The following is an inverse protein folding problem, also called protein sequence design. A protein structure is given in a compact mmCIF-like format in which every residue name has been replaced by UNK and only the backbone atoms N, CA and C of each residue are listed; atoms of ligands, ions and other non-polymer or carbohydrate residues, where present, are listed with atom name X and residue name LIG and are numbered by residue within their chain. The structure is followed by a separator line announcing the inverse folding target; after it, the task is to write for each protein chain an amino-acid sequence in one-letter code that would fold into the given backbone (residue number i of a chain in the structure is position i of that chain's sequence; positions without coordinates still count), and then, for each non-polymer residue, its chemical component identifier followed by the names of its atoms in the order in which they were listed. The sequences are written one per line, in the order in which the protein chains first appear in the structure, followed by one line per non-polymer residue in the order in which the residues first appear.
data_IF_809408631549
#
_entry.id   IF_809408631549
#
_cell.length_a   1.000
_cell.length_b   1.000
_cell.length_c   1.000
_cell.angle_alpha   90.00
_cell.angle_beta   90.00
_cell.angle_gamma   90.00
#
_symmetry.space_group_name_H-M   'P 1'
#
loop_
_entity.id
_entity.type
_entity.pdbx_description
1 polymer ?
#
# COMPACT_ATOMS: atom_id res chain seq x y z
N UNK A 1 54.96 -5.42 -28.88
CA UNK A 1 54.89 -7.26 -28.37
C UNK A 1 53.36 -7.31 -28.25
N UNK A 2 52.96 -8.04 -29.36
CA UNK A 2 51.86 -8.43 -28.78
C UNK A 2 51.57 -10.06 -28.25
N UNK A 3 50.35 -10.11 -27.30
CA UNK A 3 49.99 -11.19 -27.03
C UNK A 3 48.52 -10.77 -27.26
N UNK A 4 48.08 -12.32 -28.26
CA UNK A 4 47.23 -12.28 -28.72
C UNK A 4 46.36 -13.08 -27.16
N UNK A 5 45.49 -12.86 -26.91
CA UNK A 5 44.86 -13.54 -26.14
C UNK A 5 43.53 -14.01 -27.03
N UNK A 6 44.07 -15.24 -27.96
CA UNK A 6 42.98 -15.87 -28.51
C UNK A 6 42.86 -17.19 -27.28
N UNK A 7 41.78 -17.50 -26.58
CA UNK A 7 41.53 -18.78 -26.46
C UNK A 7 40.53 -18.48 -25.40
N UNK A 8 39.34 -17.89 -25.57
CA UNK A 8 37.93 -18.16 -24.52
C UNK A 8 36.89 -18.23 -25.33
N UNK A 9 36.83 -19.33 -26.29
CA UNK A 9 35.50 -19.84 -27.49
C UNK A 9 35.32 -21.52 -27.06
N UNK A 10 34.41 -21.16 -25.77
CA UNK A 10 33.77 -22.73 -25.58
C UNK A 10 32.58 -22.73 -24.63
N UNK A 11 31.37 -22.79 -24.76
CA UNK A 11 30.61 -22.83 -23.46
C UNK A 11 30.15 -21.90 -22.79
N UNK A 12 29.52 -21.00 -23.00
CA UNK A 12 28.57 -20.17 -22.60
C UNK A 12 26.95 -20.47 -23.45
N UNK A 13 26.88 -21.50 -24.07
CA UNK A 13 25.47 -21.43 -24.83
C UNK A 13 24.49 -21.60 -24.37
N UNK A 14 23.06 -21.45 -24.32
CA UNK A 14 21.96 -21.52 -23.59
C UNK A 14 21.56 -22.97 -23.36
N UNK A 15 22.49 -23.73 -24.46
CA UNK A 15 21.92 -25.23 -24.12
C UNK A 15 23.01 -25.74 -23.07
N UNK A 16 24.45 -24.90 -23.12
CA UNK A 16 24.93 -25.99 -21.91
C UNK A 16 24.61 -25.17 -20.57
N UNK A 17 23.84 -23.72 -20.64
CA UNK A 17 23.63 -23.03 -19.29
C UNK A 17 22.42 -23.80 -18.87
N UNK A 18 21.42 -24.49 -19.33
CA UNK A 18 19.67 -24.74 -19.39
C UNK A 18 19.56 -26.05 -20.11
N UNK A 19 20.39 -27.01 -19.94
CA UNK A 19 20.61 -28.34 -21.06
C UNK A 19 18.99 -29.05 -21.17
N UNK A 20 18.61 -29.24 -19.86
CA UNK A 20 17.10 -29.91 -19.99
C UNK A 20 16.21 -29.08 -20.71
N UNK A 21 15.88 -28.14 -20.18
CA UNK A 21 14.61 -27.07 -20.44
C UNK A 21 14.89 -26.97 -22.14
N UNK A 22 16.35 -26.56 -22.30
CA UNK A 22 16.70 -26.16 -24.26
C UNK A 22 16.25 -27.70 -24.98
N UNK A 23 16.35 -29.00 -24.40
CA UNK A 23 16.16 -30.53 -24.96
C UNK A 23 14.68 -30.30 -25.02
N UNK A 24 13.94 -30.14 -23.62
CA UNK A 24 12.70 -30.52 -23.47
C UNK A 24 11.25 -29.46 -24.59
N UNK A 25 11.81 -28.47 -25.10
CA UNK A 25 11.69 -27.33 -25.86
C UNK A 25 12.36 -27.23 -27.14
N UNK A 26 13.08 -28.41 -27.44
CA UNK A 26 13.15 -28.15 -28.92
C UNK A 26 12.24 -28.64 -30.10
N UNK A 27 11.31 -29.10 -30.01
CA UNK A 27 10.13 -29.40 -30.50
C UNK A 27 9.61 -27.84 -30.73
N UNK A 28 8.82 -27.12 -30.04
CA UNK A 28 8.53 -26.33 -29.97
C UNK A 28 9.29 -25.14 -30.26
N UNK A 29 10.44 -25.05 -30.42
CA UNK A 29 11.84 -23.90 -30.47
C UNK A 29 11.99 -24.44 -32.51
N UNK A 30 11.62 -25.61 -32.74
CA UNK A 30 11.68 -26.31 -34.85
C UNK A 30 10.64 -25.99 -34.52
N UNK A 31 8.81 -25.95 -34.15
CA UNK A 31 8.24 -25.47 -34.85
C UNK A 31 7.80 -23.53 -35.24
N UNK A 32 8.06 -22.73 -33.90
CA UNK A 32 8.00 -21.71 -34.07
C UNK A 32 9.29 -21.30 -35.11
N UNK A 33 10.19 -21.52 -35.32
CA UNK A 33 11.41 -21.00 -36.24
C UNK A 33 10.75 -21.41 -37.29
N UNK A 34 9.78 -22.58 -38.03
CA UNK A 34 9.84 -22.66 -39.25
C UNK A 34 8.65 -21.97 -39.56
N UNK A 35 7.92 -21.69 -38.32
CA UNK A 35 6.16 -20.71 -39.04
C UNK A 35 6.32 -19.19 -38.79
N UNK A 36 7.34 -19.15 -38.19
CA UNK A 36 7.91 -17.51 -37.78
C UNK A 36 8.96 -16.99 -38.37
N UNK A 37 9.67 -17.67 -39.00
CA UNK A 37 10.97 -17.11 -39.88
C UNK A 37 10.39 -16.58 -41.12
N UNK A 38 9.62 -17.19 -42.02
CA UNK A 38 9.05 -16.58 -42.88
C UNK A 38 8.17 -15.33 -43.00
N UNK A 39 7.80 -14.88 -41.62
CA UNK A 39 7.36 -13.66 -41.12
C UNK A 39 8.18 -12.71 -40.36
N UNK A 40 9.50 -12.45 -40.39
CA UNK A 40 10.51 -12.36 -39.60
C UNK A 40 10.53 -11.02 -39.68
N UNK A 41 10.60 -10.47 -40.89
CA UNK A 41 9.88 -8.88 -40.80
C UNK A 41 8.53 -8.12 -40.22
N UNK A 42 7.85 -8.69 -40.01
CA UNK A 42 6.62 -8.69 -39.06
C UNK A 42 6.93 -8.56 -38.05
N UNK A 43 7.58 -9.85 -37.24
CA UNK A 43 7.89 -9.71 -35.49
C UNK A 43 8.89 -8.77 -35.80
N UNK A 44 10.00 -8.39 -36.49
CA UNK A 44 11.15 -7.55 -36.15
C UNK A 44 10.85 -5.80 -36.23
N UNK A 45 9.69 -5.44 -37.29
CA UNK A 45 8.75 -4.37 -37.00
C UNK A 45 7.72 -4.23 -36.24
N UNK A 46 7.50 -4.99 -35.45
CA UNK A 46 6.33 -4.97 -34.02
C UNK A 46 5.01 -5.09 -34.67
N UNK A 47 4.93 -5.24 -36.01
CA UNK A 47 3.88 -5.60 -36.10
C UNK A 47 2.66 -6.91 -36.40
N UNK A 48 3.18 -7.83 -36.16
CA UNK A 48 2.85 -8.87 -35.32
C UNK A 48 2.81 -9.61 -33.74
N UNK A 49 1.66 -8.65 -33.42
CA UNK A 49 1.22 -8.39 -32.07
C UNK A 49 0.97 -9.92 -31.68
N UNK A 50 0.03 -10.86 -31.85
CA UNK A 50 -0.02 -12.21 -31.86
C UNK A 50 1.08 -13.41 -31.26
N UNK A 51 1.87 -12.76 -32.30
CA UNK A 51 3.43 -14.08 -32.15
C UNK A 51 4.31 -13.12 -31.11
N UNK A 52 4.66 -12.23 -30.93
CA UNK A 52 4.84 -11.21 -29.91
C UNK A 52 4.64 -11.36 -28.55
N UNK A 53 3.10 -11.30 -28.52
CA UNK A 53 3.06 -11.56 -27.10
C UNK A 53 3.37 -12.83 -26.33
N UNK A 54 2.96 -14.33 -27.54
CA UNK A 54 3.18 -15.16 -26.79
C UNK A 54 5.13 -15.33 -26.60
N UNK A 55 5.95 -15.04 -26.93
CA UNK A 55 7.42 -14.61 -26.24
C UNK A 55 7.09 -13.61 -25.73
N UNK A 56 6.66 -12.26 -25.35
CA UNK A 56 6.62 -11.43 -24.38
C UNK A 56 6.34 -11.81 -22.80
N UNK A 57 4.97 -13.46 -22.89
CA UNK A 57 4.62 -14.07 -21.76
C UNK A 57 6.00 -14.50 -21.25
N UNK A 58 5.92 -15.41 -22.25
CA UNK A 58 7.81 -16.05 -22.18
C UNK A 58 8.34 -15.88 -21.13
N UNK A 59 9.39 -13.94 -21.63
CA UNK A 59 9.71 -13.41 -20.66
C UNK A 59 9.73 -13.45 -19.74
N UNK A 60 8.10 -12.69 -19.74
CA UNK A 60 7.73 -12.60 -18.09
C UNK A 60 7.31 -13.51 -17.18
N UNK A 61 7.44 -14.96 -17.68
CA UNK A 61 7.36 -16.10 -16.68
C UNK A 61 5.80 -16.31 -16.44
N UNK A 62 4.99 -15.86 -17.34
CA UNK A 62 4.03 -16.42 -17.99
C UNK A 62 2.95 -17.15 -18.33
N UNK A 63 3.86 -18.21 -18.78
CA UNK A 63 3.54 -19.48 -19.87
C UNK A 63 3.15 -20.34 -19.17
N UNK A 64 1.85 -20.66 -19.07
CA UNK A 64 0.85 -21.40 -18.46
C UNK A 64 1.27 -23.16 -18.55
N UNK A 65 1.32 -23.52 -19.94
CA UNK A 65 2.08 -24.50 -20.25
C UNK A 65 2.98 -25.50 -20.57
N UNK A 66 4.30 -24.14 -19.96
CA UNK A 66 5.36 -24.62 -19.34
C UNK A 66 5.57 -24.24 -18.60
N UNK A 67 6.03 -25.34 -17.47
CA UNK A 67 6.63 -25.12 -16.46
C UNK A 67 8.32 -24.95 -16.67
N UNK A 68 8.51 -23.97 -17.42
CA UNK A 68 9.66 -23.16 -16.88
C UNK A 68 9.48 -22.63 -16.13
N UNK A 69 10.92 -23.11 -15.47
CA UNK A 69 11.35 -22.72 -13.96
C UNK A 69 11.90 -21.09 -14.21
N UNK A 70 11.09 -20.30 -13.07
CA UNK A 70 11.41 -19.09 -12.92
C UNK A 70 12.67 -18.86 -12.70
N UNK A 71 13.31 -19.62 -12.05
CA UNK A 71 15.24 -19.40 -12.48
C UNK A 71 15.77 -19.09 -13.76
N UNK A 72 15.14 -19.49 -14.64
CA UNK A 72 15.73 -19.24 -15.68
C UNK A 72 15.34 -17.47 -16.15
N UNK A 73 16.48 -16.85 -16.90
CA UNK A 73 16.79 -15.28 -16.55
C UNK A 73 15.64 -15.11 -17.91
N UNK A 74 14.98 -13.86 -17.83
CA UNK A 74 13.91 -13.76 -19.27
C UNK A 74 14.60 -13.79 -20.01
N UNK A 75 15.67 -13.23 -20.47
CA UNK A 75 15.89 -12.95 -21.79
C UNK A 75 16.09 -14.25 -22.64
N UNK A 76 16.75 -15.54 -21.34
CA UNK A 76 17.21 -16.90 -22.23
C UNK A 76 15.69 -17.56 -22.37
N UNK A 77 14.56 -17.33 -22.02
CA UNK A 77 13.68 -18.10 -22.22
C UNK A 77 13.00 -17.34 -23.81
N UNK A 78 13.15 -17.04 -24.01
CA UNK A 78 13.55 -16.86 -25.25
C UNK A 78 14.16 -17.87 -26.68
N UNK A 79 15.28 -17.39 -25.87
CA UNK A 79 16.59 -18.22 -27.03
C UNK A 79 15.89 -19.73 -26.74
N UNK A 80 15.47 -20.18 -25.51
CA UNK A 80 15.04 -21.66 -25.29
C UNK A 80 13.60 -21.61 -26.69
N UNK A 81 13.06 -21.12 -26.76
CA UNK A 81 11.83 -21.05 -27.27
C UNK A 81 11.84 -20.70 -28.84
N UNK A 82 12.94 -20.08 -29.59
CA UNK A 82 13.49 -19.69 -30.28
C UNK A 82 14.69 -19.74 -30.98
N UNK A 83 15.27 -20.04 -32.35
CA UNK A 83 16.39 -20.26 -32.99
C UNK A 83 17.32 -18.30 -32.72
N UNK A 84 18.56 -18.27 -32.85
CA UNK A 84 19.08 -16.91 -32.47
C UNK A 84 18.51 -16.18 -33.68
N UNK A 85 18.10 -16.22 -34.61
CA UNK A 85 17.69 -15.44 -35.89
C UNK A 85 16.74 -15.29 -35.51
N UNK A 86 15.24 -16.34 -35.02
CA UNK A 86 13.99 -15.34 -34.76
C UNK A 86 14.14 -14.52 -33.01
N UNK A 87 14.64 -15.13 -32.48
CA UNK A 87 15.22 -14.58 -30.68
C UNK A 87 15.29 -13.24 -31.23
N UNK A 88 16.97 -12.57 -32.12
CA UNK A 88 16.92 -11.35 -32.06
C UNK A 88 15.76 -10.71 -32.76
N UNK A 89 15.23 -11.08 -33.56
CA UNK A 89 13.97 -11.02 -34.12
C UNK A 89 12.74 -10.02 -33.46
N UNK A 90 12.51 -10.72 -32.51
CA UNK A 90 11.58 -10.83 -31.23
C UNK A 90 11.94 -9.83 -30.74
N UNK A 91 13.07 -9.81 -30.28
CA UNK A 91 13.57 -8.64 -29.15
C UNK A 91 13.78 -7.18 -29.86
N UNK A 92 14.12 -7.21 -31.63
CA UNK A 92 13.91 -6.07 -32.42
C UNK A 92 12.21 -5.68 -31.93
N UNK A 93 11.51 -6.68 -32.81
CA UNK A 93 10.22 -6.58 -32.42
C UNK A 93 9.71 -5.92 -31.18
N UNK A 94 9.76 -6.27 -29.92
CA UNK A 94 9.57 -5.43 -28.51
C UNK A 94 9.80 -4.06 -28.56
N UNK A 95 11.13 -3.27 -28.79
CA UNK A 95 11.54 -2.61 -28.65
C UNK A 95 10.74 -1.34 -29.92
N UNK A 96 10.28 -1.96 -31.12
CA UNK A 96 9.84 -1.65 -32.44
C UNK A 96 8.69 -1.13 -31.79
N UNK A 97 7.95 -2.10 -31.00
CA UNK A 97 6.38 -1.68 -30.60
C UNK A 97 6.23 -0.16 -29.68
N UNK A 98 7.17 -0.89 -28.39
CA UNK A 98 7.39 0.79 -27.79
C UNK A 98 7.88 1.94 -28.27
N UNK A 99 8.33 1.93 -30.07
CA UNK A 99 8.60 3.02 -30.19
C UNK A 99 7.50 3.76 -31.41
N UNK A 100 6.78 2.83 -31.92
CA UNK A 100 6.08 2.75 -32.90
C UNK A 100 4.54 3.39 -32.89
N UNK A 101 4.26 2.57 -31.13
CA UNK A 101 2.69 2.38 -31.34
C UNK A 101 2.15 2.87 -30.42
N UNK A 102 1.28 3.42 -30.69
CA UNK A 102 -0.13 4.27 -29.38
C UNK A 102 -0.49 2.74 -28.38
N UNK A 103 -0.51 3.17 -27.43
CA UNK A 103 -0.64 2.44 -26.18
C UNK A 103 -2.34 2.59 -25.67
N UNK A 104 -3.18 1.64 -25.29
CA UNK A 104 -4.63 1.60 -24.65
C UNK A 104 -4.67 2.41 -23.64
N UNK A 105 -5.79 3.32 -23.35
CA UNK A 105 -5.86 4.36 -22.42
C UNK A 105 -6.09 3.39 -20.80
N UNK A 106 -5.80 4.30 -19.72
CA UNK A 106 -5.77 3.67 -18.45
C UNK A 106 -7.18 2.80 -18.24
N UNK A 107 -8.37 3.58 -18.64
CA UNK A 107 -9.50 3.15 -18.81
C UNK A 107 -10.00 1.65 -19.27
N UNK A 108 -9.20 1.55 -20.64
CA UNK A 108 -9.52 0.46 -21.49
C UNK A 108 -8.60 -0.57 -20.38
N UNK A 109 -7.37 0.04 -20.35
CA UNK A 109 -6.93 -1.13 -19.53
C UNK A 109 -7.26 -1.74 -18.32
N UNK A 110 -8.31 -1.21 -17.82
CA UNK A 110 -9.15 -1.26 -16.45
C UNK A 110 -10.13 -2.23 -16.84
N UNK A 111 -10.97 -1.68 -18.34
CA UNK A 111 -11.70 -2.50 -18.34
C UNK A 111 -11.17 -3.82 -19.14
N UNK A 112 -10.17 -4.07 -19.62
CA UNK A 112 -9.62 -5.05 -20.34
C UNK A 112 -9.42 -6.66 -19.09
N UNK A 113 -9.54 -6.25 -17.67
CA UNK A 113 -9.35 -6.95 -16.51
C UNK A 113 -10.57 -7.85 -16.99
N UNK A 114 -12.18 -7.38 -17.16
CA UNK A 114 -12.99 -7.84 -16.77
C UNK A 114 -13.82 -8.43 -18.28
N UNK A 115 -13.25 -7.93 -19.72
CA UNK A 115 -13.39 -8.42 -20.32
C UNK A 115 -12.16 -8.77 -21.38
N UNK A 116 -11.83 -8.70 -23.17
CA UNK A 116 -10.89 -8.97 -23.61
C UNK A 116 -9.60 -8.41 -23.32
N UNK A 117 -8.99 -9.42 -23.50
CA UNK A 117 -6.89 -9.61 -23.24
C UNK A 117 -6.30 -8.18 -24.04
N UNK A 118 -5.90 -7.13 -23.41
CA UNK A 118 -4.73 -6.31 -24.22
C UNK A 118 -3.92 -7.27 -24.30
N UNK A 119 -3.30 -7.32 -26.00
CA UNK A 119 -1.70 -8.26 -25.90
C UNK A 119 -0.68 -7.55 -25.41
N UNK A 120 -0.76 -5.92 -26.19
CA UNK A 120 0.10 -5.21 -26.60
C UNK A 120 0.50 -4.88 -24.92
N UNK A 121 0.06 -5.26 -23.86
CA UNK A 121 0.57 -4.97 -22.73
C UNK A 121 1.66 -5.79 -22.24
N UNK A 122 1.74 -7.07 -22.28
CA UNK A 122 2.63 -7.61 -22.25
C UNK A 122 4.22 -7.49 -23.02
N UNK A 123 3.73 -7.03 -24.43
CA UNK A 123 5.05 -6.33 -25.21
C UNK A 123 5.23 -5.55 -24.96
N UNK A 124 4.47 -4.46 -24.05
CA UNK A 124 5.19 -3.35 -23.29
C UNK A 124 5.86 -3.44 -22.29
N UNK A 125 5.60 -4.63 -21.71
CA UNK A 125 6.35 -4.76 -20.16
C UNK A 125 7.96 -5.38 -20.25
N UNK A 126 7.85 -6.28 -21.45
CA UNK A 126 8.81 -7.19 -21.92
C UNK A 126 10.10 -6.08 -22.90
N UNK A 127 9.37 -5.16 -23.16
CA UNK A 127 10.03 -3.90 -23.99
C UNK A 127 10.70 -3.26 -22.89
N UNK A 128 10.19 -2.83 -22.09
CA UNK A 128 10.63 -1.93 -20.98
C UNK A 128 11.52 -2.36 -19.94
N UNK A 129 11.15 -3.45 -19.75
CA UNK A 129 12.77 -4.23 -18.95
C UNK A 129 13.80 -4.22 -19.69
N UNK A 130 13.83 -4.83 -21.27
CA UNK A 130 14.99 -4.93 -22.42
C UNK A 130 15.77 -3.45 -22.25
N UNK A 131 14.55 -2.19 -22.49
CA UNK A 131 14.83 -0.98 -22.99
C UNK A 131 15.47 -0.62 -21.62
N UNK A 132 15.24 -0.80 -20.03
CA UNK A 132 15.32 -0.29 -18.99
C UNK A 132 16.95 -0.76 -18.46
N UNK A 133 17.39 -1.83 -18.94
CA UNK A 133 18.29 -2.29 -18.66
C UNK A 133 19.46 -2.11 -19.30
N UNK A 134 19.62 -1.40 -20.96
CA UNK A 134 20.07 -0.68 -21.40
C UNK A 134 20.38 0.56 -21.23
N UNK A 135 19.45 1.31 -21.38
CA UNK A 135 19.15 2.89 -20.92
C UNK A 135 18.19 3.09 -19.60
N UNK A 136 18.52 3.16 -18.79
CA UNK A 136 17.66 3.22 -17.93
C UNK A 136 17.14 5.08 -17.71
N UNK A 137 18.22 5.62 -18.01
CA UNK A 137 18.34 7.11 -17.82
C UNK A 137 16.88 7.85 -18.91
N UNK A 138 16.81 7.03 -20.43
CA UNK A 138 16.14 7.47 -21.14
C UNK A 138 14.41 7.13 -21.00
N UNK A 139 14.37 6.14 -20.06
CA UNK A 139 12.65 5.72 -19.89
C UNK A 139 12.05 6.72 -19.24
N UNK A 140 12.82 8.08 -18.40
CA UNK A 140 11.73 9.11 -18.16
C UNK A 140 11.18 10.22 -19.54
N UNK A 141 11.85 9.34 -20.74
CA UNK A 141 11.93 10.06 -21.74
C UNK A 141 10.73 9.99 -22.85
N UNK A 142 10.47 8.75 -22.23
CA UNK A 142 9.22 8.30 -23.13
C UNK A 142 8.15 8.62 -23.07
N UNK A 143 7.11 8.65 -23.73
CA UNK A 143 5.88 9.44 -24.59
C UNK A 143 5.17 8.95 -23.29
N UNK A 144 4.28 10.62 -22.46
CA UNK A 144 3.65 9.88 -21.31
C UNK A 144 2.57 9.21 -21.20
N UNK A 145 2.04 9.20 -22.38
CA UNK A 145 0.76 7.92 -22.75
C UNK A 145 1.52 6.66 -22.49
N UNK A 146 2.43 6.17 -22.96
CA UNK A 146 3.12 5.09 -23.21
C UNK A 146 3.73 4.34 -21.48
N UNK A 147 4.22 5.76 -20.78
CA UNK A 147 4.38 5.74 -19.17
C UNK A 147 2.97 5.31 -18.78
N UNK A 148 2.35 5.61 -19.04
CA UNK A 148 0.54 5.93 -17.97
C UNK A 148 0.14 4.03 -18.55
N UNK A 149 0.21 4.08 -20.02
CA UNK A 149 0.02 2.28 -20.04
C UNK A 149 1.01 1.65 -19.52
N UNK A 150 2.09 1.65 -19.06
CA UNK A 150 3.03 0.82 -19.11
C UNK A 150 2.53 0.50 -17.34
N UNK A 151 2.47 1.86 -16.40
CA UNK A 151 2.11 1.55 -14.85
C UNK A 151 0.60 0.62 -15.44
N UNK A 152 -0.18 1.10 -15.72
CA UNK A 152 -1.60 -0.02 -15.80
C UNK A 152 -1.41 -1.29 -15.82
N UNK A 153 -0.71 -1.45 -16.95
CA UNK A 153 -0.33 -2.97 -17.18
C UNK A 153 0.67 -3.80 -16.11
N UNK A 154 1.65 -2.87 -15.61
CA UNK A 154 2.64 -3.24 -14.03
C UNK A 154 1.20 -4.32 -13.15
N UNK A 155 0.19 -3.21 -13.23
CA UNK A 155 -0.57 -4.01 -12.07
C UNK A 155 -1.63 -4.54 -12.68
N UNK A 156 -2.45 -4.27 -13.87
CA UNK A 156 -3.25 -4.90 -14.73
C UNK A 156 -2.81 -6.51 -14.56
N UNK A 157 -1.60 -6.44 -14.86
CA UNK A 157 -1.02 -8.22 -15.19
C UNK A 157 -0.16 -8.61 -13.98
N UNK A 158 -0.20 -9.48 -13.26
CA UNK A 158 0.07 -10.99 -12.26
C UNK A 158 1.25 -11.13 -12.99
N UNK A 159 3.00 -10.30 -13.33
CA UNK A 159 4.45 -11.37 -13.22
C UNK A 159 5.34 -11.57 -12.16
N UNK A 160 6.25 -12.25 -12.47
CA UNK A 160 7.05 -12.57 -11.55
C UNK A 160 8.24 -11.72 -11.34
N UNK A 161 8.63 -10.92 -12.54
CA UNK A 161 9.51 -9.68 -12.65
C UNK A 161 9.77 -8.19 -11.80
N UNK A 162 10.37 -8.57 -11.16
CA UNK A 162 11.06 -6.92 -10.90
C UNK A 162 11.35 -5.96 -11.67
N UNK A 163 10.53 -4.83 -11.37
CA UNK A 163 10.42 -3.74 -12.44
C UNK A 163 11.25 -2.31 -11.80
N UNK A 164 12.44 -2.60 -11.77
CA UNK A 164 13.33 -1.35 -11.75
C UNK A 164 12.89 -0.54 -12.03
N UNK A 165 12.61 0.19 -13.30
CA UNK A 165 12.12 1.01 -14.31
C UNK A 165 10.48 1.88 -13.75
N UNK A 166 9.94 0.91 -12.62
CA UNK A 166 8.43 0.98 -12.36
C UNK A 166 8.59 2.32 -11.24
N UNK A 167 9.63 2.07 -10.40
CA UNK A 167 9.93 2.79 -9.15
C UNK A 167 10.45 4.24 -9.94
N UNK A 168 11.06 3.92 -10.89
CA UNK A 168 11.98 5.16 -11.65
C UNK A 168 10.78 6.04 -12.01
N UNK A 169 9.59 5.64 -12.47
CA UNK A 169 8.85 6.30 -13.33
C UNK A 169 8.11 7.49 -12.12
N UNK A 170 7.26 6.39 -11.08
CA UNK A 170 6.81 6.34 -10.12
C UNK A 170 6.54 7.59 -9.44
N UNK A 171 8.45 7.38 -9.09
CA UNK A 171 8.91 8.73 -8.31
C UNK A 171 9.60 9.89 -8.91
N UNK A 172 10.46 9.60 -10.17
CA UNK A 172 10.95 10.92 -10.61
C UNK A 172 9.51 11.36 -11.80
N UNK A 173 8.27 10.73 -12.03
CA UNK A 173 7.70 11.30 -12.84
C UNK A 173 6.09 10.98 -11.94
N UNK A 174 6.26 12.07 -10.54
CA UNK A 174 4.52 11.58 -10.00
C UNK A 174 3.42 11.89 -11.03
N UNK A 175 3.44 13.06 -11.37
CA UNK A 175 2.42 13.47 -12.41
C UNK A 175 1.63 12.17 -13.41
N UNK A 176 2.50 11.93 -14.10
CA UNK A 176 2.32 10.27 -14.85
C UNK A 176 1.81 9.36 -13.85
N UNK A 177 2.54 9.03 -12.86
CA UNK A 177 1.58 8.22 -11.97
C UNK A 177 0.55 8.36 -11.35
N UNK A 178 0.27 9.95 -10.91
CA UNK A 178 -0.99 10.48 -10.62
C UNK A 178 -2.21 10.24 -11.81
N UNK A 179 -1.63 10.58 -12.84
CA UNK A 179 -2.85 10.44 -13.98
C UNK A 179 -3.27 8.67 -14.31
N UNK A 180 -1.94 8.00 -14.27
CA UNK A 180 -2.12 6.87 -14.38
C UNK A 180 -3.34 5.43 -13.30
N UNK A 181 -2.63 6.41 -11.88
CA UNK A 181 -3.85 5.41 -10.90
C UNK A 181 -4.94 6.10 -10.62
N UNK A 182 -5.42 7.82 -10.96
CA UNK A 182 -6.45 8.42 -10.62
C UNK A 182 -7.69 7.88 -12.12
N UNK A 183 -7.34 7.62 -13.51
CA UNK A 183 -8.10 6.47 -14.41
C UNK A 183 -8.08 5.45 -14.03
N UNK A 184 -7.28 4.79 -14.15
CA UNK A 184 -6.95 3.49 -14.09
C UNK A 184 -8.28 2.44 -12.84
N UNK A 185 -8.07 3.53 -11.46
CA UNK A 185 -8.41 3.06 -10.54
C UNK A 185 -10.34 3.31 -10.48
N UNK A 186 -10.15 4.79 -10.56
CA UNK A 186 -11.63 5.36 -10.96
C UNK A 186 -12.58 4.27 -11.94
N UNK A 187 -11.85 3.46 -12.69
CA UNK A 187 -12.62 2.88 -14.17
C UNK A 187 -12.95 1.30 -12.97
N UNK A 188 -11.72 1.08 -12.23
CA UNK A 188 -12.03 0.35 -11.50
C UNK A 188 -12.98 -0.08 -10.51
N UNK A 189 -13.48 1.12 -9.75
CA UNK A 189 -14.62 1.44 -8.78
C UNK A 189 -15.86 1.55 -9.50
N UNK A 190 -15.83 2.11 -10.54
CA UNK A 190 -16.72 1.60 -11.30
C UNK A 190 -17.47 0.16 -11.75
N UNK A 191 -16.59 -0.16 -11.86
CA UNK A 191 -16.93 -1.65 -12.02
C UNK A 191 -16.96 -2.84 -10.72
N UNK A 192 -17.13 -1.81 -9.61
CA UNK A 192 -17.62 -2.28 -8.25
C UNK A 192 -16.24 -2.99 -7.38
N UNK A 193 -14.62 -3.08 -8.18
CA UNK A 193 -13.83 -3.90 -7.85
C UNK A 193 -13.79 -4.18 -6.24
N UNK A 194 -13.80 -4.98 -5.59
CA UNK A 194 -13.38 -5.46 -4.35
C UNK A 194 -11.80 -5.40 -3.66
N UNK A 195 -10.74 -4.99 -5.07
CA UNK A 195 -9.42 -4.68 -4.38
C UNK A 195 -9.00 -3.59 -5.65
N UNK A 196 -8.06 -2.18 -5.74
CA UNK A 196 -6.82 -1.66 -6.18
C UNK A 196 -5.65 -2.30 -6.83
N UNK A 197 -5.35 -2.30 -7.70
CA UNK A 197 -3.76 -3.15 -7.80
C UNK A 197 -2.69 -2.14 -7.30
N UNK A 198 -1.75 -2.54 -6.77
CA UNK A 198 -0.61 -1.25 -6.33
C UNK A 198 -0.94 -0.79 -5.27
N UNK A 199 -2.31 -0.33 -4.78
CA UNK A 199 -2.79 1.00 -3.49
C UNK A 199 -1.76 0.60 -2.21
N UNK A 200 -1.33 -0.48 -1.68
CA UNK A 200 -0.65 -0.84 -0.84
C UNK A 200 0.48 -0.27 -0.66
N UNK A 201 1.52 -0.10 -1.92
CA UNK A 201 2.41 -0.23 -2.33
C UNK A 201 2.51 1.87 -1.62
N UNK A 202 1.37 2.41 -2.72
CA UNK A 202 1.37 4.27 -2.64
C UNK A 202 0.72 4.52 -0.90
N UNK A 203 -0.12 3.72 -0.13
CA UNK A 203 -0.49 4.17 1.27
C UNK A 203 0.07 3.77 2.30
N UNK A 204 1.48 2.43 1.91
CA UNK A 204 2.07 2.52 3.10
C UNK A 204 3.55 2.64 3.23
N UNK A 205 3.79 3.81 1.89
CA UNK A 205 5.13 3.60 1.91
C UNK A 205 4.98 5.50 1.95
N UNK A 206 6.09 6.08 3.04
CA UNK A 206 6.17 7.62 2.40
C UNK A 206 6.78 8.24 1.60
N UNK A 207 7.30 7.45 0.83
CA UNK A 207 8.75 8.22 -0.46
C UNK A 207 6.67 8.51 -1.22
N UNK A 208 5.70 8.02 -1.10
CA UNK A 208 4.79 7.94 -2.49
C UNK A 208 3.82 9.19 -1.95
N UNK A 209 3.49 9.66 -0.55
CA UNK A 209 2.90 10.24 -0.01
C UNK A 209 1.91 11.78 -0.99
N UNK A 210 3.29 12.34 -2.10
CA UNK A 210 2.80 12.96 -3.02
C UNK A 210 1.64 12.41 -3.82
N UNK A 211 1.98 11.62 -4.50
CA UNK A 211 0.99 10.88 -5.15
C UNK A 211 -0.41 10.31 -4.53
N UNK A 212 -0.21 9.32 -3.42
CA UNK A 212 -1.13 9.44 -2.40
C UNK A 212 -2.22 10.77 -2.08
N UNK A 213 -1.75 11.81 -1.76
CA UNK A 213 -2.48 13.17 -1.13
C UNK A 213 -3.30 13.38 -2.62
N UNK A 214 -2.78 13.46 -4.32
CA UNK A 214 -3.72 13.16 -5.41
C UNK A 214 -4.87 12.58 -5.55
N UNK A 215 -4.33 11.22 -4.80
CA UNK A 215 -5.56 10.41 -5.94
C UNK A 215 -6.71 9.89 -4.36
N UNK A 216 -6.03 10.04 -3.04
CA UNK A 216 -6.65 9.32 -2.20
C UNK A 216 -8.48 10.16 -2.14
N UNK A 217 -8.46 11.42 -2.09
CA UNK A 217 -10.07 11.74 -1.70
C UNK A 217 -10.68 11.28 -3.04
N UNK A 218 -10.83 11.01 -4.06
CA UNK A 218 -11.11 11.12 -5.46
C UNK A 218 -12.05 9.47 -5.18
N UNK A 219 -10.46 8.56 -4.57
CA UNK A 219 -11.20 7.12 -4.28
C UNK A 219 -11.79 6.98 -3.22
N UNK A 220 -11.47 7.95 -1.94
CA UNK A 220 -12.53 7.41 -0.53
C UNK A 220 -13.70 8.41 -0.77
N UNK A 221 -13.91 8.88 -1.52
CA UNK A 221 -15.72 9.75 -2.11
C UNK A 221 -16.59 8.71 -3.17
N UNK A 222 -15.81 7.96 -3.98
CA UNK A 222 -16.58 6.50 -4.70
C UNK A 222 -16.38 5.82 -4.47
N UNK A 223 -15.18 4.89 -4.01
CA UNK A 223 -15.27 3.68 -3.69
C UNK A 223 -15.85 3.15 -2.12
N UNK A 224 -17.26 3.37 -2.00
CA UNK A 224 -18.10 3.20 -0.67
C UNK A 224 -17.68 1.72 -0.39
N UNK A 225 -17.66 0.73 -1.24
CA UNK A 225 -17.87 -0.70 -0.70
C UNK A 225 -16.37 -1.29 -0.56
N UNK A 226 -15.06 -0.77 -0.50
CA UNK A 226 -13.90 -0.56 0.05
C UNK A 226 -13.84 -1.60 1.51
N UNK A 227 -13.60 -2.29 1.52
CA UNK A 227 -13.11 -3.92 2.52
C UNK A 227 -12.57 -2.67 3.96
N UNK A 228 -13.24 -3.24 4.95
CA UNK A 228 -13.00 -2.34 6.76
C UNK A 228 -11.37 -2.05 6.45
N UNK A 229 -11.13 -3.05 6.07
CA UNK A 229 -9.01 -3.16 6.70
C UNK A 229 -8.59 -2.47 5.85
N UNK A 230 -8.82 -1.97 4.37
CA UNK A 230 -8.25 -1.30 3.60
C UNK A 230 -8.69 -0.14 3.67
N UNK A 231 -10.30 0.31 4.48
CA UNK A 231 -10.48 1.98 4.13
C UNK A 231 -9.96 2.34 5.73
N UNK A 232 -9.41 1.65 6.62
CA UNK A 232 -8.44 1.60 7.76
C UNK A 232 -7.31 2.62 7.06
N UNK A 233 -6.33 1.78 6.02
CA UNK A 233 -5.38 2.13 6.11
C UNK A 233 -5.09 3.19 5.08
N UNK A 234 -6.62 3.52 4.38
CA UNK A 234 -6.35 4.26 2.92
C UNK A 234 -7.20 5.62 4.52
N UNK A 235 -7.55 5.78 5.28
CA UNK A 235 -8.16 6.90 5.93
C UNK A 235 -6.77 7.49 7.21
N UNK A 236 -5.82 6.73 7.37
CA UNK A 236 -4.62 6.85 7.93
C UNK A 236 -3.65 7.86 7.31
N UNK A 237 -3.43 6.46 5.68
CA UNK A 237 -2.55 7.78 4.88
C UNK A 237 -3.37 9.05 4.31
N UNK A 238 -4.56 9.16 4.25
CA UNK A 238 -5.13 10.43 4.13
C UNK A 238 -5.14 11.94 5.48
N UNK A 239 -5.03 11.10 6.38
CA UNK A 239 -4.79 12.03 7.78
C UNK A 239 -3.48 12.42 7.71
N UNK A 240 -2.63 11.59 6.91
CA UNK A 240 -1.24 11.97 6.43
C UNK A 240 -1.02 12.82 5.66
N UNK A 241 -1.58 13.01 4.41
CA UNK A 241 -0.80 13.29 3.42
C UNK A 241 -2.31 13.73 2.77
N UNK A 242 -3.55 14.04 3.13
CA UNK A 242 -4.39 15.04 2.45
C UNK A 242 -4.50 16.47 3.01
N UNK A 243 -5.06 16.97 2.33
CA UNK A 243 -5.61 18.92 3.14
C UNK A 243 -6.79 18.35 3.78
N UNK A 244 -6.50 18.73 5.17
CA UNK A 244 -7.29 18.27 6.24
C UNK A 244 -8.80 18.89 6.64
N UNK A 245 -9.01 19.92 5.52
CA UNK A 245 -9.84 20.98 5.38
C UNK A 245 -11.08 20.02 4.71
N UNK A 246 -10.40 19.44 3.36
CA UNK A 246 -11.32 18.50 2.16
C UNK A 246 -11.48 17.15 2.76
N UNK A 247 -10.45 16.17 3.74
CA UNK A 247 -10.68 15.40 4.56
C UNK A 247 -11.87 15.21 5.01
N UNK A 248 -11.87 16.49 6.18
CA UNK A 248 -12.80 16.86 6.68
C UNK A 248 -14.42 16.83 6.47
N UNK A 249 -14.55 17.80 5.38
CA UNK A 249 -15.37 17.93 3.99
C UNK A 249 -16.30 16.28 4.07
N UNK A 250 -15.61 15.61 3.20
CA UNK A 250 -15.41 14.65 3.10
C UNK A 250 -15.87 13.42 4.32
N UNK A 251 -15.23 13.31 5.32
CA UNK A 251 -15.45 12.66 6.71
C UNK A 251 -16.80 12.93 7.26
N UNK A 252 -16.84 14.36 7.17
CA UNK A 252 -18.47 14.76 7.74
C UNK A 252 -19.55 14.52 7.00
N UNK A 253 -19.65 14.53 5.60
CA UNK A 253 -20.78 13.85 4.39
C UNK A 253 -20.80 12.52 4.72
N UNK A 254 -19.53 11.53 4.63
CA UNK A 254 -19.62 9.99 4.99
C UNK A 254 -20.53 9.97 6.12
N UNK A 255 -20.15 10.60 7.44
CA UNK A 255 -20.66 10.41 8.52
C UNK A 255 -22.67 10.74 8.60
N UNK A 256 -22.54 11.68 7.77
CA UNK A 256 -23.97 11.78 7.90
C UNK A 256 -24.97 11.56 7.00
N UNK A 257 -24.21 10.82 5.85
CA UNK A 257 -24.74 9.98 4.94
C UNK A 257 -24.81 8.31 5.01
N UNK A 258 -23.89 7.76 5.87
CA UNK A 258 -23.18 6.13 5.95
C UNK A 258 -24.99 5.90 6.44
N UNK A 259 -24.80 4.27 5.99
CA UNK A 259 -26.30 3.34 6.14
C UNK A 259 -25.21 2.50 7.81
N UNK A 260 -26.06 3.21 8.98
CA UNK A 260 -25.42 2.40 10.27
C UNK A 260 -25.18 1.17 10.71
N UNK A 261 -26.35 0.24 9.22
CA UNK A 261 -25.81 -1.21 9.05
C UNK A 261 -24.38 -1.59 9.26
N UNK A 262 -23.74 -0.75 8.77
CA UNK A 262 -21.92 -1.75 8.58
C UNK A 262 -20.84 -0.87 10.04
N UNK A 263 -21.09 -1.33 10.84
CA UNK A 263 -20.46 -0.11 12.25
C UNK A 263 -19.11 -0.37 12.15
N UNK A 264 -18.67 -0.82 11.73
CA UNK A 264 -17.09 -1.28 11.70
C UNK A 264 -16.30 -0.11 10.40
N UNK A 265 -17.18 0.53 9.32
CA UNK A 265 -16.60 1.38 8.29
C UNK A 265 -17.11 2.37 9.31
N UNK A 266 -18.33 2.78 9.44
CA UNK A 266 -19.11 4.37 9.92
C UNK A 266 -18.39 4.85 11.58
N UNK A 267 -17.26 3.41 12.02
CA UNK A 267 -16.68 3.75 13.27
C UNK A 267 -15.36 4.67 12.87
N UNK A 268 -14.77 4.11 11.82
CA UNK A 268 -13.70 4.81 11.30
C UNK A 268 -13.94 6.36 10.79
N UNK A 269 -14.94 6.49 9.78
CA UNK A 269 -15.47 7.92 9.28
C UNK A 269 -15.38 8.92 10.35
N UNK A 270 -15.90 8.14 11.46
CA UNK A 270 -16.49 8.87 12.22
C UNK A 270 -15.41 9.09 13.56
N UNK A 271 -13.96 8.58 13.41
CA UNK A 271 -13.20 8.86 14.03
C UNK A 271 -11.87 9.72 13.55
N UNK A 272 -11.75 9.79 12.10
CA UNK A 272 -11.37 11.11 11.50
C UNK A 272 -12.32 12.13 11.15
N UNK A 273 -13.58 12.17 11.39
CA UNK A 273 -14.09 13.50 11.42
C UNK A 273 -13.80 13.95 12.81
N UNK A 274 -13.60 12.97 14.34
CA UNK A 274 -13.66 13.21 15.49
C UNK A 274 -12.03 13.87 16.23
N UNK A 275 -11.38 13.00 15.33
CA UNK A 275 -9.95 13.69 14.52
C UNK A 275 -9.51 14.86 14.21
N UNK A 276 -10.16 14.92 13.10
CA UNK A 276 -9.89 16.61 12.14
C UNK A 276 -10.73 18.00 13.56
N UNK A 277 -12.21 17.23 13.81
CA UNK A 277 -12.80 18.45 14.96
C UNK A 277 -13.20 17.71 16.18
N UNK A 278 -12.52 17.53 17.33
CA UNK A 278 -12.81 17.21 18.20
C UNK A 278 -14.04 17.53 18.69
N UNK A 279 -14.19 18.75 19.08
CA UNK A 279 -15.54 19.62 19.68
C UNK A 279 -16.73 19.37 18.66
N UNK A 280 -16.92 19.36 17.50
CA UNK A 280 -18.27 19.02 16.84
C UNK A 280 -18.50 17.83 16.40
N UNK A 281 -17.57 16.55 16.67
CA UNK A 281 -17.89 15.50 16.81
C UNK A 281 -17.91 14.95 17.79
N UNK A 282 -17.61 15.24 18.98
CA UNK A 282 -17.81 14.81 20.17
C UNK A 282 -18.92 13.88 20.39
N UNK A 283 -20.40 14.50 20.46
CA UNK A 283 -21.81 14.33 20.78
C UNK A 283 -22.24 12.72 20.11
N UNK A 284 -21.74 13.39 18.36
CA UNK A 284 -21.88 12.08 18.21
C UNK A 284 -21.20 10.79 17.87
N UNK A 285 -19.80 10.92 18.34
CA UNK A 285 -19.09 10.00 18.62
C UNK A 285 -19.02 9.21 20.14
N UNK A 286 -19.52 10.11 20.98
CA UNK A 286 -20.33 9.29 22.31
C UNK A 286 -21.53 8.60 22.54
N UNK A 287 -22.28 9.42 21.91
CA UNK A 287 -23.79 9.14 21.58
C UNK A 287 -23.42 7.42 20.28
N UNK A 288 -22.91 7.65 19.53
CA UNK A 288 -22.81 6.25 18.91
C UNK A 288 -22.27 5.45 19.59
N UNK A 289 -21.20 5.40 19.78
CA UNK A 289 -20.18 4.26 20.53
C UNK A 289 -21.05 3.96 21.99
N UNK A 290 -21.65 4.57 22.89
CA UNK A 290 -22.46 4.61 23.87
C UNK A 290 -21.25 3.78 24.62
N UNK A 291 -21.92 2.43 25.13
CA UNK A 291 -21.37 1.53 26.06
C UNK A 291 -20.86 0.28 25.80
N UNK A 292 -20.87 0.19 24.23
CA UNK A 292 -20.72 -1.06 24.17
C UNK A 292 -19.11 -1.38 23.06
N UNK A 293 -18.52 -2.10 24.10
CA UNK A 293 -16.67 -2.79 23.67
C UNK A 293 -16.81 -2.75 22.05
N UNK A 294 -17.63 -3.34 21.35
CA UNK A 294 -17.33 -3.98 20.38
C UNK A 294 -17.52 -2.26 19.33
N UNK A 295 -17.58 -1.40 19.16
CA UNK A 295 -17.58 -0.13 19.30
C UNK A 295 -16.23 0.82 19.37
N UNK A 296 -15.83 0.53 20.52
CA UNK A 296 -14.77 1.35 21.42
C UNK A 296 -13.36 0.46 20.95
N UNK A 297 -13.45 -0.52 20.58
CA UNK A 297 -12.12 -1.77 20.52
C UNK A 297 -11.47 -0.93 18.93
N UNK A 298 -12.55 -1.14 17.95
CA UNK A 298 -12.28 -0.30 16.85
C UNK A 298 -11.41 0.95 16.57
N UNK A 299 -12.13 1.93 17.43
CA UNK A 299 -11.89 3.35 17.88
C UNK A 299 -10.51 3.30 18.39
N UNK A 300 -10.35 2.56 19.46
CA UNK A 300 -9.11 2.73 20.16
C UNK A 300 -7.97 2.08 19.24
N UNK A 301 -8.09 0.70 18.61
CA UNK A 301 -7.15 0.64 17.96
C UNK A 301 -6.79 1.87 16.52
N UNK A 302 -7.83 2.33 16.02
CA UNK A 302 -7.24 3.11 14.80
C UNK A 302 -6.58 4.53 15.46
N UNK A 303 -7.24 5.42 16.59
CA UNK A 303 -6.42 6.24 17.65
C UNK A 303 -5.22 6.03 17.64
N UNK A 304 -4.91 4.56 17.95
CA UNK A 304 -3.45 4.18 18.78
C UNK A 304 -2.32 3.85 17.04
N UNK A 305 -3.15 3.69 15.79
CA UNK A 305 -2.19 3.50 14.56
C UNK A 305 -2.44 4.86 14.11
N UNK A 306 -3.00 5.94 14.25
CA UNK A 306 -3.10 7.36 13.87
C UNK A 306 -1.94 8.27 15.03
N UNK A 307 -1.83 7.77 16.23
CA UNK A 307 -0.96 8.52 16.97
C UNK A 307 0.31 8.17 17.58
N UNK A 308 0.33 6.92 17.28
CA UNK A 308 1.41 6.04 18.13
C UNK A 308 2.11 5.04 16.90
N UNK A 309 1.66 4.75 15.97
CA UNK A 309 2.65 4.20 14.95
C UNK A 309 2.60 5.25 13.59
N UNK A 310 1.93 6.24 13.18
CA UNK A 310 1.57 6.90 12.48
C UNK A 310 2.36 7.83 12.76
N UNK A 311 2.46 8.32 13.90
CA UNK A 311 3.07 9.40 14.88
C UNK A 311 2.89 11.04 14.11
N UNK A 312 1.42 11.20 13.99
CA UNK A 312 0.68 12.01 13.41
C UNK A 312 0.47 13.02 14.37
N UNK A 313 0.87 14.67 14.31
CA UNK A 313 0.60 15.36 15.34
C UNK A 313 -0.52 16.24 14.64
N UNK A 314 -1.52 16.48 15.15
CA UNK A 314 -2.90 16.84 14.53
C UNK A 314 -2.91 18.23 15.10
N UNK A 315 -3.10 19.16 14.20
CA UNK A 315 -3.17 21.03 15.07
C UNK A 315 -4.57 21.00 15.91
N UNK A 316 -5.21 20.48 15.69
CA UNK A 316 -6.82 20.57 16.37
C UNK A 316 -7.05 19.57 17.26
N UNK A 317 -6.02 18.52 17.50
CA UNK A 317 -6.54 17.14 18.65
C UNK A 317 -5.43 17.66 20.18
N UNK A 318 -6.15 18.41 20.97
CA UNK A 318 -5.49 19.12 22.22
C UNK A 318 -5.99 17.71 23.53
N UNK A 319 -5.51 18.55 24.55
CA UNK A 319 -5.68 17.55 26.00
C UNK A 319 -6.94 17.19 26.03
N UNK A 320 -8.42 17.79 25.83
CA UNK A 320 -9.66 17.94 25.32
C UNK A 320 -9.91 16.55 24.83
N UNK A 321 -9.39 16.15 23.38
CA UNK A 321 -9.69 14.98 22.51
C UNK A 321 -8.99 14.07 23.10
N UNK A 322 -7.95 14.23 23.97
CA UNK A 322 -7.49 13.29 24.53
C UNK A 322 -8.41 12.53 25.98
N UNK A 323 -8.89 13.23 26.59
CA UNK A 323 -9.47 13.34 27.56
C UNK A 323 -11.26 12.95 27.44
N UNK A 324 -11.48 13.26 26.11
CA UNK A 324 -12.60 12.58 25.59
C UNK A 324 -12.49 11.50 25.13
N UNK A 325 -11.58 10.67 24.52
CA UNK A 325 -11.17 9.73 23.95
C UNK A 325 -11.04 8.27 25.68
N UNK A 326 -10.11 9.33 26.52
CA UNK A 326 -9.99 8.00 27.96
C UNK A 326 -11.65 8.33 28.84
N UNK A 327 -11.94 9.65 28.43
CA UNK A 327 -13.44 9.00 29.28
C UNK A 327 -14.55 8.29 28.39
N UNK A 328 -14.22 7.40 27.40
CA UNK A 328 -15.00 6.90 26.39
C UNK A 328 -14.83 5.68 26.79
N UNK A 329 -13.18 5.41 26.33
CA UNK A 329 -12.80 4.00 26.54
C UNK A 329 -12.27 3.24 27.62
N UNK A 330 -11.46 3.91 28.57
CA UNK A 330 -11.25 3.68 29.84
C UNK A 330 -12.35 3.66 31.13
N UNK A 331 -13.19 4.47 30.96
CA UNK A 331 -14.95 3.47 31.37
C UNK A 331 -15.19 2.01 31.02
N UNK A 332 -14.68 1.83 29.72
CA UNK A 332 -15.05 0.35 29.67
C UNK A 332 -13.78 -0.56 29.64
N UNK A 333 -12.87 -0.24 29.36
CA UNK A 333 -11.43 -0.89 29.42
C UNK A 333 -10.50 -1.20 30.21
N UNK A 334 -11.11 -1.68 31.92
CA UNK A 334 -10.34 -1.73 32.99
C UNK A 334 -8.94 -2.11 32.85
N UNK A 335 -7.82 -1.89 33.45
CA UNK A 335 -6.48 -2.10 33.29
C UNK A 335 -6.24 -3.14 33.26
N UNK A 336 -6.03 -4.16 32.79
CA UNK A 336 -5.75 -6.02 32.74
C UNK A 336 -4.12 -6.31 32.45
N UNK A 337 -3.79 -7.23 33.58
CA UNK A 337 -2.79 -8.26 33.04
C UNK A 337 -3.15 -9.37 32.38
N UNK A 338 -2.00 -9.72 31.46
CA UNK A 338 -2.50 -11.11 30.77
C UNK A 338 -1.73 -12.18 31.88
N UNK A 339 -1.70 -13.29 31.45
CA UNK A 339 -1.13 -14.70 32.12
C UNK A 339 -0.05 -14.55 32.27
N UNK A 340 0.85 -13.73 31.76
CA UNK A 340 2.56 -13.31 32.34
C UNK A 340 2.51 -12.77 33.00
N UNK A 341 2.03 -11.33 33.33
CA UNK A 341 1.81 -10.60 34.47
C UNK A 341 2.32 -9.49 33.62
N UNK A 342 2.15 -9.13 32.14
CA UNK A 342 2.24 -8.28 31.41
C UNK A 342 0.85 -7.02 31.57
N UNK A 343 0.98 -5.99 30.76
CA UNK A 343 -0.63 -5.42 30.45
C UNK A 343 -0.59 -6.00 29.05
N UNK A 344 -2.10 -6.20 29.59
CA UNK A 344 -2.76 -6.73 28.13
C UNK A 344 -2.84 -5.53 26.66
N UNK A 345 -2.60 -6.15 25.68
CA UNK A 345 -2.47 -4.66 24.31
C UNK A 345 -3.70 -3.82 24.49
N UNK A 346 -5.09 -4.00 25.04
CA UNK A 346 -5.63 -2.96 24.79
C UNK A 346 -5.44 -1.86 26.56
N UNK A 347 -4.65 -2.83 27.25
CA UNK A 347 -4.84 -1.91 28.26
C UNK A 347 -3.38 -0.85 27.94
N UNK A 348 -1.99 -1.33 27.20
CA UNK A 348 -1.44 -0.92 26.93
C UNK A 348 -1.84 0.55 25.84
N UNK A 349 -2.47 0.45 25.22
CA UNK A 349 -3.33 0.92 24.14
C UNK A 349 -4.18 2.54 24.98
N UNK A 350 -4.78 1.76 26.10
CA UNK A 350 -5.03 3.10 26.56
C UNK A 350 -4.70 4.10 27.63
N UNK A 351 -3.30 3.00 28.18
CA UNK A 351 -2.49 3.76 28.83
C UNK A 351 -1.65 4.38 27.82
N UNK A 352 -1.33 4.44 26.25
CA UNK A 352 -0.83 5.51 25.81
C UNK A 352 -1.92 6.68 25.46
N UNK A 353 -2.74 6.69 25.44
CA UNK A 353 -3.81 7.89 25.58
C UNK A 353 -3.58 8.64 26.80
N UNK A 354 -3.49 8.36 27.98
CA UNK A 354 -3.02 9.25 29.42
C UNK A 354 -1.88 9.64 29.43
N UNK A 355 -0.83 8.58 28.66
CA UNK A 355 0.68 9.30 28.33
C UNK A 355 0.33 10.71 27.47
N UNK A 356 -0.16 10.61 25.89
CA UNK A 356 -0.57 11.75 25.53
C UNK A 356 -1.13 12.69 25.83
N UNK A 357 -1.82 12.58 26.75
CA UNK A 357 -2.83 13.16 27.34
C UNK A 357 -1.48 14.13 28.88
N UNK A 358 -0.67 12.97 29.33
CA UNK A 358 0.07 13.54 29.82
C UNK A 358 1.45 15.06 29.51
N UNK A 359 1.39 14.53 28.15
CA UNK A 359 2.29 15.29 27.12
C UNK A 359 1.75 16.15 26.79
N UNK A 360 0.17 17.01 26.59
CA UNK A 360 -0.36 18.01 26.43
C UNK A 360 -0.53 19.61 26.93
N UNK A 361 -0.22 20.14 26.21
CA UNK A 361 -0.62 21.38 26.81
C UNK A 361 -2.06 21.81 27.64
N UNK A 362 -2.17 22.40 28.75
CA UNK A 362 -3.82 22.62 29.29
C UNK A 362 -4.04 21.24 29.71
N UNK A 363 -3.25 19.79 30.26
CA UNK A 363 -3.89 18.66 30.82
C UNK A 363 -4.29 18.65 31.74
N UNK A 364 -4.10 19.77 32.54
CA UNK A 364 -4.63 19.52 34.00
C UNK A 364 -5.70 20.13 33.87
N UNK A 365 -6.65 20.97 33.04
CA UNK A 365 -7.99 21.40 33.06
C UNK A 365 -9.13 20.40 32.51
N UNK A 366 -8.05 19.09 31.44
CA UNK A 366 -8.67 18.13 31.03
C UNK A 366 -8.94 16.91 32.32
N UNK A 367 -7.51 17.18 32.88
CA UNK A 367 -7.94 15.66 34.31
C UNK A 367 -8.91 16.07 34.93
N UNK A 368 -8.77 17.67 35.28
CA UNK A 368 -9.87 17.99 36.47
C UNK A 368 -11.22 17.44 36.18
N UNK A 369 -11.68 17.74 35.14
CA UNK A 369 -13.00 17.23 34.25
C UNK A 369 -13.00 15.92 34.53
N UNK A 370 -12.19 14.77 34.11
CA UNK A 370 -11.99 13.27 34.04
C UNK A 370 -12.36 12.83 35.71
N UNK A 371 -11.57 13.59 36.91
CA UNK A 371 -11.73 12.97 37.70
C UNK A 371 -13.41 13.60 38.47
N UNK A 372 -14.09 14.76 37.79
CA UNK A 372 -15.28 14.48 38.17
C UNK A 372 -16.26 13.53 37.55
N UNK A 373 -15.41 12.49 37.10
CA UNK A 373 -16.29 11.41 36.33
C UNK A 373 -16.20 10.16 37.28
N UNK A 374 -17.24 9.92 37.64
CA UNK A 374 -17.24 8.85 38.64
C UNK A 374 -16.49 7.34 38.10
N UNK A 375 -16.88 6.84 37.16
CA UNK A 375 -15.86 5.87 36.30
C UNK A 375 -14.37 5.72 36.75
N UNK A 376 -14.10 7.23 36.46
CA UNK A 376 -12.23 7.62 36.41
C UNK A 376 -11.53 7.46 37.44
N UNK A 377 -12.60 7.11 38.19
CA UNK A 377 -11.59 6.81 39.80
C UNK A 377 -11.25 6.00 40.08
N UNK A 378 -11.01 5.17 39.58
CA UNK A 378 -9.98 3.49 38.97
C UNK A 378 -9.24 4.14 38.52
N UNK A 379 -8.94 5.34 37.47
CA UNK A 379 -7.63 5.76 36.98
C UNK A 379 -7.10 7.32 37.82
N UNK A 380 -7.68 7.80 38.98
CA UNK A 380 -7.74 8.63 39.64
C UNK A 380 -6.30 8.57 40.45
N UNK A 381 -4.73 7.38 40.55
CA UNK A 381 -3.87 7.59 40.86
C UNK A 381 -3.00 8.07 39.96
N UNK A 382 -3.40 7.68 38.86
CA UNK A 382 -2.53 7.66 37.54
C UNK A 382 -3.15 9.51 36.45
N UNK A 383 -4.06 9.63 36.90
CA UNK A 383 -4.68 11.00 36.75
C UNK A 383 -3.71 12.04 37.65
N UNK A 384 -3.28 12.01 39.02
CA UNK A 384 -2.98 12.51 39.89
C UNK A 384 -1.61 12.77 39.88
N UNK A 385 -1.08 11.93 39.34
CA UNK A 385 0.34 11.30 39.06
C UNK A 385 0.84 12.15 37.63
N UNK A 386 -0.21 12.35 36.41
CA UNK A 386 0.47 13.08 35.05
C UNK A 386 0.06 14.43 35.67
N UNK A 387 -0.90 14.74 36.79
CA UNK A 387 -1.48 16.58 36.88
C UNK A 387 -0.31 17.31 37.65
N UNK A 388 0.94 16.33 38.66
CA UNK A 388 1.78 16.53 38.81
C UNK A 388 3.08 16.31 38.46
N UNK A 389 3.30 16.00 37.34
CA UNK A 389 4.46 15.22 36.73
C UNK A 389 4.27 15.61 35.55
N UNK A 390 5.60 16.74 35.08
CA UNK A 390 5.67 17.31 33.64
C UNK A 390 6.41 16.17 33.04
N UNK A 391 5.63 16.15 31.57
CA UNK A 391 6.40 15.08 30.83
C UNK A 391 6.48 15.80 29.52
N UNK A 392 7.76 16.16 29.14
CA UNK A 392 8.13 16.36 27.78
C UNK A 392 8.81 15.26 26.73
N UNK A 393 8.02 15.23 25.90
CA UNK A 393 9.18 14.27 24.97
C UNK A 393 10.40 14.58 24.71
N UNK A 394 11.37 13.57 24.98
CA UNK A 394 12.69 13.66 24.32
C UNK A 394 13.26 13.29 23.06
N UNK A 395 13.92 13.35 23.31
CA UNK A 395 14.82 12.59 21.93
C UNK A 395 14.28 11.16 21.50
N UNK A 396 13.79 10.56 22.90
CA UNK A 396 14.28 9.06 22.64
C UNK A 396 12.50 8.72 21.59
N UNK A 397 12.79 7.45 20.90
CA UNK A 397 11.52 6.80 20.26
C UNK A 397 10.46 6.76 21.23
N UNK A 398 9.56 7.03 20.43
CA UNK A 398 7.51 7.28 21.20
C UNK A 398 7.54 6.35 22.01
N UNK A 399 8.00 4.61 21.18
CA UNK A 399 7.57 3.57 21.90
C UNK A 399 8.97 3.33 23.36
N UNK A 400 9.79 4.05 23.50
CA UNK A 400 10.82 4.01 24.35
C UNK A 400 10.17 4.91 25.99
N UNK A 401 9.60 6.07 25.41
CA UNK A 401 8.88 7.20 26.47
C UNK A 401 7.77 6.71 26.89
N UNK A 402 6.75 5.50 25.84
CA UNK A 402 5.78 4.97 26.49
C UNK A 402 6.37 3.85 27.40
N UNK A 403 7.37 2.77 26.93
CA UNK A 403 7.82 1.91 28.24
C UNK A 403 8.46 3.20 29.52
N UNK A 404 9.18 4.00 29.56
CA UNK A 404 9.13 4.55 30.48
C UNK A 404 7.97 5.15 31.38
N UNK A 405 7.04 5.70 30.56
CA UNK A 405 6.17 5.96 31.83
C UNK A 405 5.17 4.81 31.93
N UNK A 406 4.84 3.46 31.57
CA UNK A 406 4.20 2.39 31.66
C UNK A 406 5.36 1.79 33.27
N UNK A 407 6.42 1.59 33.34
CA UNK A 407 7.47 1.46 34.29
C UNK A 407 7.50 1.96 35.38
N UNK A 408 7.37 3.72 35.10
CA UNK A 408 6.68 4.51 35.69
C UNK A 408 5.70 4.34 36.90
N UNK A 409 4.68 3.84 35.89
CA UNK A 409 3.19 3.86 37.08
C UNK A 409 3.60 2.19 37.71
N UNK A 410 3.67 1.27 37.03
CA UNK A 410 3.99 -0.02 37.59
C UNK A 410 4.96 0.09 38.73
N UNK A 411 6.10 0.87 38.78
CA UNK A 411 6.73 0.98 40.13
C UNK A 411 6.14 1.75 41.46
N UNK A 412 5.45 2.60 40.84
CA UNK A 412 4.48 3.40 41.56
C UNK A 412 3.19 2.77 42.16
N UNK A 413 2.94 1.54 41.06
CA UNK A 413 1.65 0.54 41.86
C UNK A 413 0.36 1.49 41.69
N UNK A 414 0.54 2.31 40.41
CA UNK A 414 -0.45 3.23 40.08
C UNK A 414 -1.70 2.56 39.18
N UNK A 415 -1.08 1.56 38.73
CA UNK A 415 -2.16 0.11 38.04
C UNK A 415 -2.46 -0.59 38.82
N UNK A 416 -3.63 -0.48 38.83
CA UNK A 416 -4.29 -1.75 40.03
C UNK A 416 -4.80 -2.87 38.83
N UNK A 417 -4.32 -3.85 38.19
CA UNK A 417 -4.82 -4.53 37.07
C UNK A 417 -5.97 -5.58 37.57
N UNK A 418 -6.61 -5.60 37.27
CA UNK A 418 -7.37 -7.08 37.48
C UNK A 418 -7.06 -8.32 36.48
N UNK A 419 -6.51 -9.77 37.38
CA UNK A 419 -5.62 -10.69 36.28
C UNK A 419 -7.33 -11.21 36.08
N UNK A 420 -6.58 -10.94 34.53
CA UNK A 420 -7.72 -11.87 33.55
C UNK A 420 -7.83 -13.69 33.60
N UNK A 421 -8.81 -14.29 34.53
CA UNK A 421 -8.93 -15.61 34.48
C UNK A 421 -9.83 -15.65 33.05
N UNK A 422 -8.90 -16.64 32.37
CA UNK A 422 -9.75 -17.10 31.42
C UNK A 422 -10.83 -17.63 31.57
N UNK A 423 -12.10 -17.32 30.97
CA UNK A 423 -12.99 -17.85 30.37
C UNK A 423 -13.11 -19.51 28.87
#
# INVERSE_FOLDING_TARGET
MHKQDQSSGSTNSIESRFPVDFKDHAGTRLENDRRLLPMADEIESGDNIENLERFAKAYLGMYLDMDMDNSIPPLDRIHILANPELANRVLAGFLAVLQKRAFARAQDIADSIYTVHLAEGYILLAALDIFGREKPDEIPNLPANTLVAAICFSYAYKHSIHQPWLDSIVLHQPEVAIHAFSEFWRQLIIHNTDHLPGIFFIIRKPDYDHIASAVLLPILEDWLTVRKKLLRDLLRCALRTVDHKELYKLSASSVANWNRAEPGRYILWLAVAFILQPTKFRPILNEYVGRTKEKLLPLLDFCYWVFYTDQLKMANFDANGYATLIRMIASRITPQKDRYGELCDNTRKVMFLFYRLACSSNKHVAIEQLLKVRVMKLYEPILKYIDTETFSPDDTSLPEQLDGFLNNLTRLKLIQPRIKWSD
#
